data_IF_223849325781
#
_entry.id   IF_223849325781
#
_cell.length_a   1.000
_cell.length_b   1.000
_cell.length_c   1.000
_cell.angle_alpha   90.00
_cell.angle_beta   90.00
_cell.angle_gamma   90.00
#
_symmetry.space_group_name_H-M   'P 1'
#
loop_
_entity.id
_entity.type
_entity.pdbx_description
1 polymer ?
#
# COMPACT_ATOMS: atom_id res chain seq x y z
N UNK A 1 -11.31 42.88 1.32
CA UNK A 1 -9.77 42.06 0.72
C UNK A 1 -10.30 41.13 0.08
N UNK A 2 -11.45 40.98 -0.67
CA UNK A 2 -11.61 40.42 -2.19
C UNK A 2 -13.08 40.75 -2.55
N UNK A 3 -12.47 41.58 -3.64
CA UNK A 3 -13.27 42.57 -4.53
C UNK A 3 -13.40 41.39 -6.36
N UNK A 4 -12.48 40.29 -6.36
CA UNK A 4 -11.91 39.80 -7.17
C UNK A 4 -12.46 38.58 -7.31
N UNK A 5 -12.94 37.64 -6.30
CA UNK A 5 -13.12 36.29 -6.27
C UNK A 5 -12.27 34.89 -6.54
N UNK A 6 -10.72 35.85 -6.86
CA UNK A 6 -9.63 35.05 -6.24
C UNK A 6 -9.22 34.34 -5.18
N UNK A 7 -10.34 33.26 -5.20
CA UNK A 7 -9.79 31.89 -3.89
C UNK A 7 -8.36 31.32 -3.72
N UNK A 8 -7.47 32.20 -3.32
CA UNK A 8 -6.00 31.82 -3.29
C UNK A 8 -5.66 31.11 -1.91
N UNK A 9 -4.90 30.38 -1.89
CA UNK A 9 -4.67 29.32 -0.72
C UNK A 9 -3.42 30.06 -0.15
N UNK A 10 -4.17 30.53 1.01
CA UNK A 10 -2.76 31.29 1.94
C UNK A 10 -2.25 30.44 2.92
N UNK A 11 -0.80 30.53 2.93
CA UNK A 11 -0.04 29.76 3.58
C UNK A 11 0.54 30.26 5.25
N UNK A 12 0.16 29.99 5.96
CA UNK A 12 0.42 30.31 7.52
C UNK A 12 1.34 29.45 8.11
N UNK A 13 2.03 30.32 8.76
CA UNK A 13 2.79 29.27 10.13
C UNK A 13 2.32 29.51 11.14
N UNK A 14 1.48 30.56 11.49
CA UNK A 14 1.00 31.42 12.35
C UNK A 14 -0.23 30.50 12.85
N UNK A 15 0.33 29.44 13.65
CA UNK A 15 -1.52 28.82 14.44
C UNK A 15 -2.10 28.96 15.39
N UNK A 16 -1.60 30.42 16.48
CA UNK A 16 -2.12 30.73 17.71
C UNK A 16 -2.69 31.73 17.28
N UNK A 17 -3.16 32.44 15.64
CA UNK A 17 -3.87 33.63 15.11
C UNK A 17 -5.52 32.85 15.57
N UNK A 18 -6.11 33.83 15.98
CA UNK A 18 -7.92 33.75 16.55
C UNK A 18 -8.02 33.88 14.28
N UNK A 19 -9.31 33.04 14.83
CA UNK A 19 -9.90 33.26 13.19
C UNK A 19 -11.10 34.37 13.35
N UNK A 20 -10.64 35.60 12.76
CA UNK A 20 -11.72 36.81 12.63
C UNK A 20 -12.95 37.22 11.45
N UNK A 21 -14.21 37.35 11.60
CA UNK A 21 -15.49 37.22 10.91
C UNK A 21 -14.69 37.73 9.09
N UNK A 22 -13.67 38.34 9.39
CA UNK A 22 -13.60 38.89 7.78
C UNK A 22 -12.89 37.99 7.31
N UNK A 23 -12.24 36.86 7.93
CA UNK A 23 -11.67 35.57 7.12
C UNK A 23 -12.20 34.56 6.85
N UNK A 24 -14.02 34.62 6.86
CA UNK A 24 -15.15 33.76 6.24
C UNK A 24 -14.64 33.18 5.06
N UNK A 25 -15.08 32.81 4.13
CA UNK A 25 -14.65 32.16 2.78
C UNK A 25 -12.75 32.10 2.53
N UNK A 26 -12.68 32.04 3.06
CA UNK A 26 -10.66 31.76 3.05
C UNK A 26 -10.12 30.50 3.25
N UNK A 27 -9.58 30.49 2.51
CA UNK A 27 -8.21 28.70 2.68
C UNK A 27 -7.05 29.27 3.14
N UNK A 28 -7.01 28.91 4.24
CA UNK A 28 -5.40 28.83 5.09
C UNK A 28 -4.97 27.62 4.89
N UNK A 29 -3.96 27.22 4.75
CA UNK A 29 -2.63 26.60 4.87
C UNK A 29 -2.14 26.57 5.52
N UNK A 30 -2.46 25.66 7.40
CA UNK A 30 -1.50 25.87 8.28
C UNK A 30 -0.99 24.62 8.20
N UNK A 31 0.42 25.81 8.36
CA UNK A 31 1.43 24.40 9.10
C UNK A 31 1.20 23.24 10.17
N UNK A 32 1.00 22.31 10.21
CA UNK A 32 0.88 21.33 11.25
C UNK A 32 2.35 20.67 11.45
N UNK A 33 3.63 20.85 11.15
CA UNK A 33 5.29 20.86 11.84
C UNK A 33 5.53 19.94 11.04
N UNK A 34 4.67 18.89 9.54
CA UNK A 34 5.85 18.78 8.48
C UNK A 34 4.86 19.12 7.31
N UNK A 35 3.50 19.00 6.91
CA UNK A 35 3.15 19.81 5.90
C UNK A 35 1.95 20.87 6.58
N UNK A 36 1.86 21.66 5.08
CA UNK A 36 0.52 22.42 5.31
C UNK A 36 -0.57 22.00 4.92
N UNK A 37 -2.04 22.27 5.94
CA UNK A 37 -3.39 21.23 5.55
C UNK A 37 -3.90 22.79 5.33
N UNK A 38 -4.61 22.53 3.97
CA UNK A 38 -5.21 23.33 3.80
C UNK A 38 -6.45 23.48 4.56
N UNK A 39 -7.36 24.33 5.23
CA UNK A 39 -8.30 24.55 6.16
C UNK A 39 -9.31 25.83 5.31
N UNK A 40 -10.45 25.26 5.33
CA UNK A 40 -11.69 25.99 4.70
C UNK A 40 -12.30 27.02 5.61
N UNK A 41 -12.51 28.20 5.83
CA UNK A 41 -12.47 28.69 6.90
C UNK A 41 -14.18 29.09 6.83
N UNK A 42 -14.93 28.27 7.82
CA UNK A 42 -16.54 28.82 8.07
C UNK A 42 -16.68 29.57 9.28
N UNK A 43 -18.26 30.37 9.28
CA UNK A 43 -18.52 30.98 10.10
C UNK A 43 -18.45 30.62 11.36
N UNK A 44 -18.99 29.13 11.83
CA UNK A 44 -18.68 28.25 12.94
C UNK A 44 -17.32 28.50 13.60
N UNK A 45 -16.50 28.77 13.17
CA UNK A 45 -14.80 28.60 13.56
C UNK A 45 -14.30 29.93 13.94
N UNK A 46 -15.21 31.24 14.16
CA UNK A 46 -14.95 32.68 14.61
C UNK A 46 -14.38 32.38 16.27
N UNK A 47 -13.42 32.85 16.27
CA UNK A 47 -12.92 32.78 17.85
C UNK A 47 -12.48 31.75 18.05
N UNK A 48 -11.95 30.58 17.23
CA UNK A 48 -11.45 29.54 17.20
C UNK A 48 -9.65 30.27 17.04
N UNK A 49 -8.91 29.27 17.05
CA UNK A 49 -7.42 29.32 16.58
C UNK A 49 -7.45 28.95 15.20
N UNK A 50 -6.24 29.27 14.34
CA UNK A 50 -6.06 28.09 13.57
C UNK A 50 -5.38 26.89 13.11
N UNK A 51 -4.75 27.12 14.33
CA UNK A 51 -3.66 25.46 15.04
C UNK A 51 -4.94 24.31 15.54
N UNK A 52 -6.23 24.94 16.09
CA UNK A 52 -6.90 23.66 16.11
C UNK A 52 -7.63 23.10 15.32
N UNK A 53 -7.54 23.47 13.74
CA UNK A 53 -8.22 22.99 12.39
C UNK A 53 -7.23 21.81 11.77
N UNK A 54 -5.78 21.76 12.18
CA UNK A 54 -4.19 21.78 12.00
C UNK A 54 -3.60 20.70 12.98
N UNK A 55 -4.29 19.10 12.91
CA UNK A 55 -3.60 18.70 14.17
C UNK A 55 -2.01 18.26 14.02
N UNK A 56 -1.35 18.22 14.96
CA UNK A 56 -0.07 17.65 14.99
C UNK A 56 0.50 16.45 15.10
N UNK A 57 -0.25 15.68 15.53
CA UNK A 57 -0.35 14.43 15.55
C UNK A 57 -1.46 13.77 14.96
N UNK A 58 -1.11 12.46 14.30
CA UNK A 58 -2.06 11.51 13.84
C UNK A 58 -2.16 10.40 14.37
N UNK A 59 -3.13 10.66 14.64
CA UNK A 59 -4.31 9.49 15.77
C UNK A 59 -4.18 8.31 15.18
N UNK A 60 -3.05 7.00 15.65
CA UNK A 60 -3.28 5.62 15.21
C UNK A 60 -4.40 4.52 15.30
N UNK A 61 -4.94 5.16 15.93
CA UNK A 61 -6.07 4.09 16.38
C UNK A 61 -6.21 3.54 17.92
N UNK A 62 -7.22 3.46 18.00
CA UNK A 62 -7.17 2.38 20.10
C UNK A 62 -7.15 1.16 18.98
N UNK A 63 -7.23 0.05 19.76
CA UNK A 63 -6.84 -1.31 19.36
C UNK A 63 -8.04 -1.96 18.58
N UNK A 64 -9.55 -1.59 18.69
CA UNK A 64 -10.54 -2.25 17.93
C UNK A 64 -10.65 -1.69 16.52
N UNK A 65 -10.20 -0.30 16.88
CA UNK A 65 -10.26 0.48 14.81
C UNK A 65 -8.75 0.04 14.32
N UNK A 66 -8.01 -0.32 14.84
CA UNK A 66 -6.78 -0.84 14.29
C UNK A 66 -6.95 -2.64 13.85
N UNK A 67 -7.81 -3.15 14.58
CA UNK A 67 -8.24 -4.87 14.60
C UNK A 67 -8.72 -4.56 13.41
N UNK A 68 -10.31 -3.77 12.98
CA UNK A 68 -10.95 -3.86 12.03
C UNK A 68 -10.50 -3.38 10.47
N UNK A 69 -9.58 -2.45 10.62
CA UNK A 69 -8.83 -1.95 9.48
C UNK A 69 -8.43 -2.75 8.77
N UNK A 70 -7.42 -3.75 10.01
CA UNK A 70 -6.28 -4.81 9.93
C UNK A 70 -6.94 -6.08 8.85
N UNK A 71 -8.34 -6.42 9.29
CA UNK A 71 -9.61 -7.30 8.77
C UNK A 71 -10.16 -6.83 7.03
N UNK A 72 -10.79 -5.39 7.18
CA UNK A 72 -10.62 -5.31 5.99
C UNK A 72 -9.19 -5.12 4.98
N UNK A 73 -8.36 -4.63 4.70
CA UNK A 73 -7.18 -5.04 4.20
C UNK A 73 -6.74 -6.20 4.20
N UNK A 74 -7.15 -7.62 5.13
CA UNK A 74 -6.46 -8.89 5.04
C UNK A 74 -7.74 -9.42 4.12
N UNK A 75 -9.08 -9.29 3.94
CA UNK A 75 -9.99 -9.37 2.77
C UNK A 75 -9.48 -9.23 1.95
N UNK A 76 -9.44 -7.96 1.47
CA UNK A 76 -8.91 -7.45 0.12
C UNK A 76 -7.40 -8.01 -0.27
N UNK A 77 -6.95 -8.19 0.10
CA UNK A 77 -5.60 -9.29 -0.09
C UNK A 77 -6.03 -10.61 -0.72
N UNK A 78 -6.69 -10.99 0.16
CA UNK A 78 -7.92 -12.57 -0.18
C UNK A 78 -8.70 -12.54 -1.52
N UNK A 79 -8.90 -11.46 -1.58
CA UNK A 79 -9.78 -11.00 -2.93
C UNK A 79 -8.75 -11.01 -3.87
N UNK A 80 -8.11 -10.18 -3.90
CA UNK A 80 -6.83 -10.05 -4.89
C UNK A 80 -5.86 -11.58 -5.18
N UNK A 81 -5.42 -12.47 -4.10
CA UNK A 81 -5.22 -13.77 -4.18
C UNK A 81 -5.90 -14.45 -4.72
N UNK A 82 -7.24 -14.16 -4.85
CA UNK A 82 -7.87 -15.42 -5.95
C UNK A 82 -7.95 -15.68 -7.27
N UNK A 83 -7.00 -14.30 -7.60
CA UNK A 83 -7.00 -14.12 -8.96
C UNK A 83 -5.87 -14.56 -9.30
N UNK A 84 -4.94 -14.87 -8.23
CA UNK A 84 -3.09 -15.27 -8.55
C UNK A 84 -3.22 -16.75 -8.36
N UNK A 85 -2.65 -17.16 -8.97
CA UNK A 85 -2.42 -18.66 -9.40
C UNK A 85 -0.72 -18.93 -9.07
N UNK A 86 -0.88 -20.12 -7.71
CA UNK A 86 0.70 -20.42 -8.08
C UNK A 86 0.97 -21.15 -6.62
N UNK A 87 1.97 -22.05 -6.67
CA UNK A 87 2.61 -22.97 -5.28
C UNK A 87 3.96 -22.34 -5.15
N UNK A 88 4.00 -22.96 -3.72
CA UNK A 88 4.90 -22.24 -2.69
C UNK A 88 5.77 -23.66 -2.42
N UNK A 89 6.84 -24.04 -2.46
CA UNK A 89 7.48 -24.80 -1.38
C UNK A 89 8.05 -24.70 -0.58
N UNK A 90 8.21 -24.30 0.67
CA UNK A 90 8.81 -24.28 1.53
C UNK A 90 9.69 -25.65 2.24
N UNK A 91 10.04 -25.35 3.11
CA UNK A 91 11.11 -25.97 3.90
C UNK A 91 12.21 -27.02 2.66
N UNK A 92 12.72 -26.89 2.03
CA UNK A 92 13.10 -27.49 1.21
C UNK A 92 15.02 -27.88 1.44
N UNK A 93 15.05 -28.63 1.94
CA UNK A 93 16.76 -29.01 1.67
C UNK A 93 17.65 -29.33 1.16
N UNK A 94 17.51 -27.86 0.35
CA UNK A 94 18.38 -27.70 -0.73
C UNK A 94 19.12 -26.25 -1.07
N UNK A 95 20.34 -26.12 -0.70
CA UNK A 95 21.06 -24.89 -0.59
C UNK A 95 20.30 -23.92 -1.73
N UNK A 96 19.81 -22.80 -1.46
CA UNK A 96 19.04 -21.53 -2.25
C UNK A 96 20.43 -21.00 -3.27
N UNK A 97 21.59 -21.30 -3.57
CA UNK A 97 22.39 -21.21 -4.56
C UNK A 97 22.22 -21.76 -5.42
N UNK A 98 22.00 -23.19 -5.42
CA UNK A 98 22.15 -24.37 -6.46
C UNK A 98 20.92 -24.33 -7.15
N UNK A 99 19.43 -24.13 -6.32
CA UNK A 99 17.89 -24.21 -6.78
C UNK A 99 18.00 -22.97 -7.81
N UNK A 100 18.99 -21.78 -7.32
CA UNK A 100 18.88 -20.82 -8.40
C UNK A 100 19.45 -21.18 -9.65
N UNK A 101 20.32 -21.35 -9.82
CA UNK A 101 20.50 -22.08 -11.21
C UNK A 101 19.85 -22.43 -12.21
N UNK A 102 19.20 -23.25 -11.57
CA UNK A 102 17.64 -24.09 -12.21
C UNK A 102 16.93 -23.47 -12.37
N UNK A 103 16.58 -22.49 -11.50
CA UNK A 103 15.26 -21.46 -11.44
C UNK A 103 15.47 -20.17 -12.49
N UNK A 104 16.72 -19.96 -12.65
CA UNK A 104 17.40 -19.12 -13.62
C UNK A 104 17.04 -19.59 -15.25
N UNK A 105 16.75 -20.92 -15.30
CA UNK A 105 17.12 -21.77 -16.31
C UNK A 105 15.79 -21.39 -17.22
N UNK A 106 14.72 -21.53 -16.16
CA UNK A 106 13.31 -21.99 -16.58
C UNK A 106 12.59 -20.44 -16.14
N UNK A 107 13.07 -19.53 -15.95
CA UNK A 107 12.25 -18.16 -16.05
C UNK A 107 12.21 -17.44 -16.80
N UNK A 108 10.80 -17.16 -17.75
CA UNK A 108 10.38 -16.82 -18.84
C UNK A 108 9.85 -17.76 -19.81
N UNK A 109 10.73 -18.78 -19.66
CA UNK A 109 10.28 -20.37 -20.91
C UNK A 109 8.50 -20.38 -20.37
N UNK A 110 8.14 -20.98 -21.56
CA UNK A 110 6.54 -21.98 -21.74
C UNK A 110 6.67 -22.53 -20.67
N UNK A 111 5.78 -23.34 -20.21
CA UNK A 111 5.46 -24.14 -19.27
C UNK A 111 5.86 -25.52 -20.06
N UNK A 112 5.77 -26.02 -21.08
CA UNK A 112 6.23 -27.05 -21.73
C UNK A 112 7.42 -27.45 -21.67
N UNK A 113 8.06 -26.10 -21.84
CA UNK A 113 9.71 -26.03 -22.16
C UNK A 113 10.31 -26.14 -21.21
N UNK A 114 9.69 -25.74 -19.59
CA UNK A 114 10.53 -25.46 -18.22
C UNK A 114 9.84 -27.13 -17.98
N UNK A 115 9.31 -27.89 -18.19
CA UNK A 115 8.73 -28.97 -17.91
C UNK A 115 9.95 -29.97 -18.03
N UNK A 116 10.01 -29.74 -19.57
CA UNK A 116 11.19 -30.66 -20.39
C UNK A 116 12.47 -30.38 -19.70
N UNK A 117 12.41 -29.05 -19.67
CA UNK A 117 14.19 -29.19 -18.99
C UNK A 117 14.40 -29.22 -17.83
N UNK A 118 13.29 -29.53 -16.59
CA UNK A 118 13.29 -29.85 -15.40
C UNK A 118 13.42 -31.67 -15.16
N UNK A 119 13.09 -31.98 -16.52
CA UNK A 119 12.98 -33.50 -16.43
C UNK A 119 14.27 -33.83 -16.82
N UNK A 120 14.52 -33.25 -17.81
CA UNK A 120 15.95 -34.08 -18.03
C UNK A 120 17.51 -33.35 -17.74
N UNK A 121 17.17 -32.46 -16.35
CA UNK A 121 18.47 -31.73 -15.73
C UNK A 121 18.84 -32.74 -14.98
N UNK A 122 20.18 -32.52 -14.97
CA UNK A 122 20.94 -33.23 -14.11
C UNK A 122 21.11 -32.95 -12.48
N UNK A 123 20.32 -32.04 -12.05
CA UNK A 123 20.81 -31.54 -10.48
C UNK A 123 19.32 -31.53 -9.62
N UNK A 124 19.72 -32.44 -9.18
CA UNK A 124 18.95 -32.96 -7.90
C UNK A 124 17.34 -31.89 -7.49
N UNK A 125 17.74 -30.70 -7.35
CA UNK A 125 16.90 -29.47 -7.04
C UNK A 125 15.79 -29.55 -8.23
N UNK A 126 16.19 -29.80 -9.89
CA UNK A 126 15.06 -30.12 -10.34
C UNK A 126 13.64 -31.04 -10.20
N UNK A 127 14.23 -32.08 -9.71
CA UNK A 127 12.96 -33.12 -9.97
C UNK A 127 11.96 -32.43 -8.40
N UNK A 128 12.56 -31.46 -7.75
CA UNK A 128 11.93 -30.63 -6.38
C UNK A 128 11.17 -29.29 -7.07
N UNK A 129 11.35 -28.80 -8.19
CA UNK A 129 11.22 -27.75 -9.03
C UNK A 129 10.34 -28.29 -10.10
N UNK A 130 10.47 -29.65 -10.60
CA UNK A 130 9.42 -30.19 -11.52
C UNK A 130 8.04 -30.33 -10.70
N UNK A 131 8.14 -31.27 -9.61
CA UNK A 131 6.50 -31.49 -8.79
C UNK A 131 6.39 -30.14 -8.09
N UNK A 132 6.69 -28.99 -7.76
CA UNK A 132 6.09 -27.84 -7.50
C UNK A 132 5.41 -27.04 -8.82
N UNK A 133 6.42 -27.26 -9.98
CA UNK A 133 5.42 -26.94 -11.81
C UNK A 133 4.18 -26.96 -11.43
N UNK A 134 4.08 -29.17 -11.37
CA UNK A 134 3.01 -29.72 -11.61
C UNK A 134 2.07 -29.28 -10.87
N UNK A 135 1.88 -28.59 -9.53
CA UNK A 135 1.48 -28.51 -8.48
C UNK A 135 0.94 -26.70 -9.01
N UNK A 136 1.77 -26.13 -9.06
CA UNK A 136 1.28 -25.03 -10.09
C UNK A 136 0.23 -25.24 -10.76
N UNK A 137 0.34 -26.04 -11.97
CA UNK A 137 -0.53 -25.97 -13.17
C UNK A 137 -1.86 -26.55 -12.62
N UNK A 138 -2.01 -27.77 -11.30
CA UNK A 138 -2.91 -28.24 -10.82
C UNK A 138 -3.63 -27.21 -10.20
N UNK A 139 -3.13 -26.41 -9.59
CA UNK A 139 -3.87 -25.00 -8.62
C UNK A 139 -4.55 -24.41 -9.81
N UNK A 140 -3.95 -24.18 -10.71
CA UNK A 140 -4.19 -23.15 -12.25
C UNK A 140 -5.79 -24.18 -12.58
N UNK A 141 -5.12 -25.47 -13.03
CA UNK A 141 -6.79 -25.78 -13.93
C UNK A 141 -8.02 -26.39 -13.30
N UNK A 142 -7.78 -26.10 -11.71
CA UNK A 142 -8.57 -26.42 -10.62
C UNK A 142 -9.01 -25.22 -10.25
N UNK A 143 -8.87 -23.81 -10.70
CA UNK A 143 -9.49 -22.87 -10.83
C UNK A 143 -11.12 -22.77 -11.06
#
# INVERSE_FOLDING_TARGET
>A
MNASGKRTVIKTWSRPSMILPDMIGHTFAVHNGQKFIPVYVTENMVGHRLGEFSPTRQFRGHGDIMANRKKVAADARKEANKTKFGAVLNSNPTSPRKTRLVVDLIRGKKVEEALTILKFHKKESAGKLEKLLKSAINNWEQK
#
